data_IF_296987647434
#
_entry.id   IF_296987647434
#
_cell.length_a   1.000
_cell.length_b   1.000
_cell.length_c   1.000
_cell.angle_alpha   90.00
_cell.angle_beta   90.00
_cell.angle_gamma   90.00
#
_symmetry.space_group_name_H-M   'P 1'
#
loop_
_entity.id
_entity.type
_entity.pdbx_description
1 polymer ?
#
# COMPACT_ATOMS: atom_id res chain seq x y z
N UNK A 1 7.50 -52.72 3.66
CA UNK A 1 6.73 -51.94 2.67
C UNK A 1 7.40 -50.52 3.27
N UNK A 2 7.84 -50.31 2.02
CA UNK A 2 8.81 -48.63 1.93
C UNK A 2 7.60 -47.99 1.35
N UNK A 3 7.30 -46.93 1.86
CA UNK A 3 6.27 -46.15 0.89
C UNK A 3 7.10 -45.06 0.31
N UNK A 4 6.73 -44.55 -0.98
CA UNK A 4 7.69 -44.20 -1.75
C UNK A 4 7.04 -42.42 -1.53
N UNK A 5 7.94 -41.37 -1.35
CA UNK A 5 7.85 -39.96 -1.68
C UNK A 5 6.54 -39.31 -3.21
N UNK A 6 5.91 -39.01 -2.61
CA UNK A 6 5.53 -37.83 -3.72
C UNK A 6 5.45 -36.12 -3.65
N UNK A 7 6.19 -35.77 -3.56
CA UNK A 7 6.59 -34.02 -3.63
C UNK A 7 5.71 -33.58 -4.22
N UNK A 8 4.57 -33.05 -4.20
CA UNK A 8 3.93 -32.33 -4.99
C UNK A 8 3.54 -31.12 -4.11
N UNK A 9 4.89 -29.63 -3.98
CA UNK A 9 4.13 -28.69 -3.92
C UNK A 9 3.53 -28.32 -5.14
N UNK A 10 2.61 -27.48 -4.47
CA UNK A 10 1.10 -26.69 -4.98
C UNK A 10 2.64 -25.84 -5.31
N UNK A 11 2.85 -25.90 -6.81
CA UNK A 11 3.41 -24.84 -7.45
C UNK A 11 2.47 -23.48 -7.34
N UNK A 12 2.69 -22.54 -6.46
CA UNK A 12 2.32 -21.02 -6.55
C UNK A 12 2.23 -20.44 -7.72
N UNK A 13 0.92 -20.55 -8.66
CA UNK A 13 0.76 -19.82 -9.74
C UNK A 13 0.30 -18.36 -8.94
N UNK A 14 0.34 -18.19 -8.73
CA UNK A 14 0.16 -16.42 -8.38
C UNK A 14 0.57 -16.10 -9.23
N UNK A 15 0.00 -15.66 -10.49
CA UNK A 15 0.62 -14.60 -11.66
C UNK A 15 1.51 -13.32 -10.71
N UNK A 16 2.88 -13.71 -11.19
CA UNK A 16 3.80 -12.93 -10.10
C UNK A 16 3.63 -11.24 -11.39
N UNK A 17 2.38 -10.82 -10.63
CA UNK A 17 2.15 -9.11 -11.18
C UNK A 17 2.93 -8.32 -10.12
N UNK A 18 4.75 -8.43 -11.11
CA UNK A 18 5.55 -7.65 -10.14
C UNK A 18 5.08 -6.57 -9.48
N UNK A 19 5.46 -6.44 -8.01
CA UNK A 19 5.06 -5.73 -6.81
C UNK A 19 5.91 -4.35 -7.68
N UNK A 20 5.95 -3.22 -7.50
CA UNK A 20 7.01 -2.26 -7.60
C UNK A 20 7.49 -1.50 -6.54
N UNK A 21 8.49 -1.12 -6.38
CA UNK A 21 8.58 -0.22 -4.92
C UNK A 21 9.11 1.59 -5.57
N UNK A 22 9.20 1.98 -4.45
CA UNK A 22 8.61 3.58 -4.15
C UNK A 22 9.56 4.11 -5.08
N UNK A 23 10.72 3.91 -5.57
CA UNK A 23 12.34 3.97 -6.47
C UNK A 23 11.93 4.12 -7.72
N UNK A 24 10.39 3.36 -8.11
CA UNK A 24 10.44 2.83 -9.54
C UNK A 24 9.42 3.69 -9.92
N UNK A 25 9.14 4.24 -9.34
CA UNK A 25 7.41 4.26 -9.50
C UNK A 25 7.76 5.68 -10.49
N UNK A 26 7.38 6.26 -11.26
CA UNK A 26 7.61 7.09 -12.14
C UNK A 26 6.82 8.52 -12.48
N UNK A 27 7.03 9.42 -12.77
CA UNK A 27 5.80 10.27 -13.28
C UNK A 27 4.50 10.26 -14.34
N UNK A 28 3.57 10.45 -13.48
CA UNK A 28 2.45 10.39 -14.85
C UNK A 28 1.21 9.07 -14.42
N UNK A 29 0.40 9.39 -15.54
CA UNK A 29 -0.71 8.05 -15.12
C UNK A 29 0.19 6.88 -15.43
N UNK A 30 -0.19 5.70 -14.60
CA UNK A 30 0.54 4.37 -14.79
C UNK A 30 -0.61 3.95 -14.02
N UNK A 31 -0.88 2.39 -14.12
CA UNK A 31 -0.82 1.18 -12.95
C UNK A 31 -0.18 0.56 -13.01
N UNK A 32 0.71 0.67 -11.18
CA UNK A 32 1.24 0.11 -10.90
C UNK A 32 0.46 -0.80 -9.01
N UNK A 33 1.18 -1.75 -9.10
CA UNK A 33 1.09 -2.61 -7.78
C UNK A 33 2.31 -2.21 -6.60
N UNK A 34 1.59 -1.72 -5.70
CA UNK A 34 2.97 -1.19 -4.95
C UNK A 34 2.29 -2.27 -3.52
N UNK A 35 3.70 -2.72 -2.59
CA UNK A 35 3.34 -2.78 -0.96
C UNK A 35 3.75 -1.84 -0.52
N UNK A 36 3.63 -1.95 0.83
CA UNK A 36 3.80 -0.59 1.52
C UNK A 36 3.09 -1.17 3.33
N UNK A 37 3.98 -0.40 4.11
CA UNK A 37 3.64 -0.30 5.35
C UNK A 37 3.20 1.03 5.71
N UNK A 38 2.12 1.10 6.22
CA UNK A 38 1.38 2.43 6.83
C UNK A 38 1.84 2.57 8.18
N UNK A 39 2.73 3.91 8.08
CA UNK A 39 3.63 3.87 9.19
C UNK A 39 2.70 5.14 10.27
N UNK A 40 1.71 5.83 9.30
CA UNK A 40 0.95 6.55 10.02
C UNK A 40 -0.02 7.50 9.21
N UNK A 41 -1.11 8.04 9.60
CA UNK A 41 -1.89 8.91 8.62
C UNK A 41 -2.61 9.64 9.49
N UNK A 42 -3.00 11.31 9.26
CA UNK A 42 -4.11 12.11 9.93
C UNK A 42 -4.47 12.71 8.88
N UNK A 43 -5.81 13.49 9.33
CA UNK A 43 -6.45 14.93 8.66
C UNK A 43 -5.48 16.30 8.37
N UNK A 44 -5.63 16.16 6.84
CA UNK A 44 -5.29 17.49 6.60
C UNK A 44 -6.48 18.32 6.63
N UNK A 45 -6.15 19.42 7.10
CA UNK A 45 -7.15 20.35 7.09
C UNK A 45 -6.95 22.35 6.70
N UNK A 46 -7.98 22.60 5.74
CA UNK A 46 -7.58 23.72 5.82
C UNK A 46 -6.99 24.85 6.90
N UNK A 47 -6.15 25.70 7.03
CA UNK A 47 -5.86 26.01 8.27
C UNK A 47 -6.92 27.71 8.50
N UNK A 48 -7.35 28.16 7.53
CA UNK A 48 -8.19 29.20 7.39
C UNK A 48 -9.77 28.77 7.56
N UNK A 49 -10.18 27.85 6.60
CA UNK A 49 -11.39 27.50 6.38
C UNK A 49 -11.84 26.59 7.37
N UNK A 50 -11.12 25.96 7.60
CA UNK A 50 -11.61 24.66 8.72
C UNK A 50 -12.08 23.48 8.36
N UNK A 51 -11.59 23.44 6.75
CA UNK A 51 -12.52 22.14 6.09
C UNK A 51 -11.50 21.20 5.73
N UNK A 52 -12.05 20.14 5.62
CA UNK A 52 -10.71 18.58 6.12
C UNK A 52 -10.30 18.77 3.89
N UNK A 53 -9.23 18.64 4.12
CA UNK A 53 -8.70 18.67 2.74
C UNK A 53 -8.07 17.78 2.34
N UNK A 54 -8.14 16.43 3.14
CA UNK A 54 -7.61 14.97 2.61
C UNK A 54 -7.25 14.26 4.05
N UNK A 55 -6.61 13.10 3.62
CA UNK A 55 -5.80 12.06 5.04
C UNK A 55 -4.56 12.16 4.07
N UNK A 56 -3.53 12.76 5.19
CA UNK A 56 -1.88 12.61 4.94
C UNK A 56 -1.62 11.46 5.08
N UNK A 57 -0.86 10.60 4.69
CA UNK A 57 -0.38 9.00 4.83
C UNK A 57 1.21 9.37 4.41
N UNK A 58 2.26 8.19 5.90
CA UNK A 58 3.38 7.96 5.27
C UNK A 58 3.54 6.83 5.02
N UNK A 59 4.19 6.43 4.06
CA UNK A 59 4.22 4.57 3.41
C UNK A 59 5.48 4.63 3.60
N UNK A 60 5.90 3.35 4.00
CA UNK A 60 7.50 2.53 3.59
C UNK A 60 6.96 1.33 2.94
N UNK A 61 8.32 1.28 2.18
CA UNK A 61 8.16 0.02 1.19
C UNK A 61 9.14 -1.32 1.69
N UNK A 62 9.43 -2.38 1.11
CA UNK A 62 10.48 -3.00 1.75
C UNK A 62 11.90 -2.69 1.46
N UNK A 63 12.28 -1.54 1.22
CA UNK A 63 13.78 -1.31 0.51
C UNK A 63 13.71 -0.23 1.65
N UNK A 64 12.50 0.13 2.66
CA UNK A 64 12.84 1.48 3.17
C UNK A 64 12.74 2.57 2.85
N UNK A 65 12.07 2.82 1.60
CA UNK A 65 12.03 4.19 1.41
C UNK A 65 10.55 4.65 1.60
N UNK A 66 10.57 5.71 1.70
CA UNK A 66 9.16 6.40 2.61
C UNK A 66 9.26 7.37 1.47
N UNK A 67 7.65 7.52 1.41
CA UNK A 67 7.00 8.54 0.66
C UNK A 67 5.75 8.94 1.80
N UNK A 68 4.87 10.09 1.16
CA UNK A 68 3.94 10.93 1.68
C UNK A 68 2.79 10.47 0.66
N UNK A 69 1.59 9.87 1.13
CA UNK A 69 1.06 9.25 0.54
C UNK A 69 -0.44 10.07 0.67
N UNK A 70 -1.39 10.51 -0.24
CA UNK A 70 -2.28 11.65 0.28
C UNK A 70 -3.53 11.16 -0.84
N UNK A 71 -4.70 10.66 0.69
CA UNK A 71 -6.24 10.61 0.08
C UNK A 71 -7.21 11.49 0.05
N UNK A 72 -7.48 12.13 -1.00
CA UNK A 72 -8.60 13.64 -1.26
C UNK A 72 -9.91 13.00 -0.62
N UNK A 73 -11.02 14.09 -0.14
CA UNK A 73 -11.86 14.06 0.94
C UNK A 73 -13.16 12.79 0.40
N UNK A 74 -13.20 13.14 -1.33
CA UNK A 74 -13.88 12.30 -1.35
C UNK A 74 -13.92 10.87 -1.74
N UNK A 75 -12.74 10.16 -1.32
CA UNK A 75 -12.23 9.03 -1.16
C UNK A 75 -11.92 8.29 0.61
N UNK A 76 -11.97 9.22 1.15
CA UNK A 76 -12.07 9.26 3.10
C UNK A 76 -12.94 7.85 3.25
N UNK A 77 -13.71 8.20 2.76
CA UNK A 77 -15.15 7.12 3.28
C UNK A 77 -14.85 5.34 2.85
N UNK A 78 -14.02 5.63 2.18
CA UNK A 78 -14.30 4.02 0.96
C UNK A 78 -12.52 3.38 1.88
N UNK A 79 -11.46 4.07 2.05
CA UNK A 79 -10.12 3.77 2.59
C UNK A 79 -10.04 4.08 4.06
N UNK A 80 -10.38 4.99 4.95
CA UNK A 80 -10.50 5.25 5.86
C UNK A 80 -10.75 4.11 6.97
N UNK A 81 -11.81 2.97 6.71
CA UNK A 81 -12.31 2.32 7.45
C UNK A 81 -11.45 1.19 7.64
N UNK A 82 -10.89 0.81 6.53
CA UNK A 82 -9.43 -0.20 7.00
C UNK A 82 -8.01 0.06 6.72
N UNK A 83 -7.98 1.16 7.23
CA UNK A 83 -6.77 1.93 6.97
C UNK A 83 -6.31 1.54 8.74
N UNK A 84 -4.82 1.35 9.14
CA UNK A 84 -4.82 0.78 10.28
C UNK A 84 -3.16 0.98 10.47
N UNK A 85 -2.38 1.80 11.07
CA UNK A 85 -0.88 2.34 11.73
C UNK A 85 -0.62 0.70 11.71
N UNK A 86 1.17 0.35 11.27
CA UNK A 86 1.78 -0.63 11.22
C UNK A 86 1.14 -1.61 10.21
N UNK A 87 0.24 -1.66 9.51
CA UNK A 87 -0.36 -2.80 8.86
C UNK A 87 0.03 -2.73 7.51
N UNK A 88 0.65 -3.45 6.98
CA UNK A 88 0.76 -3.93 5.42
C UNK A 88 -0.09 -3.73 4.29
N UNK A 89 0.05 -3.10 3.55
CA UNK A 89 -0.77 -3.14 2.14
C UNK A 89 -0.50 -3.26 1.08
#
# INVERSE_FOLDING_TARGET
MAMKRNGKSPASSESDESVMFFRDVSLGPHETRLRFRLIHFWEAQNPVKKTLIGLEMLLIDEQGTVIQGFIPPGRIKKYLPEMKRGSVY
#
